data_IF_779822214990
#
_entry.id   IF_779822214990
#
_cell.length_a   1.000
_cell.length_b   1.000
_cell.length_c   1.000
_cell.angle_alpha   90.00
_cell.angle_beta   90.00
_cell.angle_gamma   90.00
#
_symmetry.space_group_name_H-M   'P 1'
#
loop_
_entity.id
_entity.type
_entity.pdbx_description
1 polymer ?
#
# COMPACT_ATOMS: atom_id res chain seq x y z
N UNK A 1 -20.09 -0.81 -16.56
CA UNK A 1 -18.79 -1.65 -15.19
C UNK A 1 -18.04 -1.11 -15.70
N UNK A 2 -16.94 -0.27 -14.95
CA UNK A 2 -15.32 -0.60 -15.48
C UNK A 2 -14.83 -1.84 -15.46
N UNK A 3 -13.51 -2.17 -16.31
CA UNK A 3 -12.87 -3.35 -16.12
C UNK A 3 -11.95 -3.45 -14.95
N UNK A 4 -11.57 -4.48 -14.18
CA UNK A 4 -10.84 -4.43 -12.86
C UNK A 4 -9.56 -3.52 -12.67
N UNK A 5 -9.19 -3.49 -14.27
CA UNK A 5 -8.00 -2.69 -14.58
C UNK A 5 -7.94 -1.09 -14.53
N UNK A 6 -9.42 -0.95 -14.64
CA UNK A 6 -9.91 0.93 -14.97
C UNK A 6 -10.62 1.06 -13.21
N UNK A 7 -10.26 -0.22 -12.07
CA UNK A 7 -10.40 0.21 -10.86
C UNK A 7 -9.26 0.40 -10.13
N UNK A 8 -8.19 0.28 -10.92
CA UNK A 8 -6.80 0.68 -10.09
C UNK A 8 -6.73 2.26 -9.41
N UNK A 9 -6.37 2.22 -8.15
CA UNK A 9 -6.88 3.69 -7.95
C UNK A 9 -8.66 3.93 -6.87
N UNK A 10 -9.20 3.50 -7.30
CA UNK A 10 -10.69 3.40 -7.43
C UNK A 10 -10.97 3.11 -5.73
N UNK A 11 -12.03 3.93 -5.44
CA UNK A 11 -12.64 4.05 -4.17
C UNK A 11 -13.74 3.15 -4.10
N UNK A 12 -13.85 2.13 -2.90
CA UNK A 12 -14.29 1.26 -2.70
C UNK A 12 -15.45 1.27 -1.09
N UNK A 13 -16.44 1.13 -1.09
CA UNK A 13 -17.28 1.68 0.33
C UNK A 13 -18.28 0.53 0.09
N UNK A 14 -18.66 0.04 0.95
CA UNK A 14 -19.21 -1.23 1.59
C UNK A 14 -20.34 -0.51 2.26
N UNK A 15 -22.11 -0.67 2.79
CA UNK A 15 -22.86 0.24 2.16
C UNK A 15 -23.34 1.54 3.32
N UNK A 16 -23.39 2.62 3.18
CA UNK A 16 -23.49 3.68 3.49
C UNK A 16 -23.74 3.58 5.09
N UNK A 17 -23.10 3.19 5.88
CA UNK A 17 -22.65 4.36 7.53
C UNK A 17 -22.73 5.75 6.92
N UNK A 18 -24.12 6.49 6.97
CA UNK A 18 -23.19 7.94 6.43
C UNK A 18 -22.34 8.51 7.68
N UNK A 19 -21.78 9.44 7.54
CA UNK A 19 -20.97 9.49 8.54
C UNK A 19 -21.28 10.17 8.87
N UNK A 20 -21.93 9.92 10.68
CA UNK A 20 -21.85 10.49 11.64
C UNK A 20 -20.86 11.21 12.49
N UNK A 21 -20.50 12.75 12.30
CA UNK A 21 -19.62 13.35 12.89
C UNK A 21 -18.21 12.95 12.78
N UNK A 22 -17.77 13.18 11.94
CA UNK A 22 -16.42 12.77 11.38
C UNK A 22 -15.31 12.79 12.72
N UNK A 23 -15.23 12.17 12.95
CA UNK A 23 -13.90 11.97 14.05
C UNK A 23 -12.53 10.94 13.73
N UNK A 24 -12.84 9.80 12.99
CA UNK A 24 -11.97 8.89 12.65
C UNK A 24 -12.36 8.40 11.66
N UNK A 25 -11.62 8.09 10.27
CA UNK A 25 -11.32 7.36 9.43
C UNK A 25 -10.77 6.56 9.29
N UNK A 26 -11.20 5.21 8.19
CA UNK A 26 -10.10 3.64 7.91
C UNK A 26 -10.06 3.70 6.64
N UNK A 27 -8.55 4.14 6.12
CA UNK A 27 -8.12 3.77 4.99
C UNK A 27 -7.76 2.28 4.83
N UNK A 28 -8.62 1.87 3.89
CA UNK A 28 -8.21 0.19 3.73
C UNK A 28 -7.76 0.28 2.41
N UNK A 29 -6.44 -0.51 2.03
CA UNK A 29 -5.72 -1.16 0.99
C UNK A 29 -5.09 -2.32 1.34
N UNK A 30 -5.60 -3.72 -0.26
CA UNK A 30 -5.07 -4.48 0.25
C UNK A 30 -3.65 -5.19 -0.32
N UNK A 31 -3.45 -6.12 -0.65
CA UNK A 31 -2.43 -6.96 -1.10
C UNK A 31 -2.30 -7.44 -2.32
N UNK A 32 -1.37 -8.10 -3.37
CA UNK A 32 -1.97 -8.38 -4.72
C UNK A 32 -3.10 -9.41 -4.90
N UNK A 33 -3.46 -9.74 -6.02
CA UNK A 33 -4.49 -10.29 -6.77
C UNK A 33 -5.81 -10.12 -5.54
N UNK A 34 -5.66 -9.26 -4.65
CA UNK A 34 -7.30 -8.57 -4.18
C UNK A 34 -8.19 -8.21 -5.36
N UNK A 35 -9.33 -9.03 -5.53
CA UNK A 35 -10.28 -8.94 -6.45
C UNK A 35 -11.57 -7.88 -5.72
N UNK A 36 -12.12 -6.77 -6.91
CA UNK A 36 -12.85 -5.90 -5.84
C UNK A 36 -13.96 -6.74 -5.09
N UNK A 37 -14.85 -7.45 -5.53
CA UNK A 37 -15.39 -8.38 -4.65
C UNK A 37 -14.94 -8.59 -3.33
N UNK A 38 -13.52 -9.15 -3.58
CA UNK A 38 -12.88 -10.11 -2.39
C UNK A 38 -12.71 -8.47 -1.14
N UNK A 39 -12.39 -7.39 -1.61
CA UNK A 39 -11.65 -5.86 -1.03
C UNK A 39 -12.90 -5.74 -0.33
N UNK A 40 -13.98 -5.62 -1.33
CA UNK A 40 -15.70 -5.17 -0.71
C UNK A 40 -16.01 -6.15 0.83
N UNK A 41 -15.73 -7.61 0.70
CA UNK A 41 -15.71 -8.33 1.75
C UNK A 41 -15.25 -8.13 3.19
N UNK A 42 -13.38 -7.67 2.72
CA UNK A 42 -13.07 -7.06 4.08
C UNK A 42 -13.19 -5.70 4.19
N UNK A 43 -13.55 -4.84 3.57
CA UNK A 43 -14.54 -3.66 4.11
C UNK A 43 -16.07 -4.15 5.16
N UNK A 44 -16.31 -5.12 4.29
CA UNK A 44 -17.64 -5.41 5.35
C UNK A 44 -17.40 -5.65 6.58
N UNK A 45 -16.00 -6.71 6.51
CA UNK A 45 -15.54 -7.12 7.87
C UNK A 45 -15.16 -6.14 9.15
N UNK A 46 -14.44 -5.09 7.89
CA UNK A 46 -14.35 -4.25 8.99
C UNK A 46 -14.88 -3.44 9.86
N UNK A 47 -16.40 -3.20 8.94
CA UNK A 47 -17.41 -2.84 9.40
C UNK A 47 -17.79 -3.12 10.72
N UNK A 48 -18.12 -4.80 10.63
CA UNK A 48 -18.36 -5.80 11.67
C UNK A 48 -17.64 -5.51 12.68
N UNK A 49 -16.19 -5.64 12.44
CA UNK A 49 -15.35 -5.59 13.34
C UNK A 49 -15.53 -3.88 14.66
N UNK A 50 -15.62 -3.58 13.68
CA UNK A 50 -15.70 -1.70 14.39
C UNK A 50 -17.57 -1.18 14.68
N UNK A 51 -18.49 -2.19 14.60
CA UNK A 51 -19.38 -1.56 15.21
C UNK A 51 -19.56 -1.00 16.30
N UNK A 52 -19.41 -1.62 17.84
CA UNK A 52 -19.07 -0.91 18.53
C UNK A 52 -18.73 0.77 18.70
N UNK A 53 -17.84 0.92 17.83
CA UNK A 53 -17.09 2.68 17.86
C UNK A 53 -16.73 2.56 16.12
N UNK A 54 -18.24 2.78 14.93
CA UNK A 54 -18.60 3.00 14.02
C UNK A 54 -16.83 3.62 12.98
N UNK A 55 -16.44 3.22 12.54
CA UNK A 55 -14.88 4.37 11.57
C UNK A 55 -15.75 4.92 10.26
N UNK A 56 -15.56 5.70 8.93
CA UNK A 56 -15.68 6.13 7.96
C UNK A 56 -14.80 5.18 7.51
N UNK A 57 -15.29 4.35 6.31
CA UNK A 57 -14.34 3.47 6.02
C UNK A 57 -14.56 3.77 4.57
N UNK A 58 -13.19 3.45 3.98
CA UNK A 58 -13.06 3.54 2.46
C UNK A 58 -11.85 2.14 2.06
N UNK A 59 -12.36 1.87 0.79
CA UNK A 59 -11.05 0.84 0.10
C UNK A 59 -10.36 1.89 -0.64
N UNK A 60 -9.15 1.78 -0.80
CA UNK A 60 -8.54 1.84 -2.26
C UNK A 60 -8.01 0.91 -2.75
N UNK A 61 -8.45 0.69 -4.35
CA UNK A 61 -8.25 -0.50 -4.88
C UNK A 61 -6.62 -0.71 -5.69
N UNK A 62 -6.34 -1.55 -5.94
CA UNK A 62 -5.05 -1.15 -6.18
C UNK A 62 -4.07 -2.43 -6.76
N UNK A 63 -5.55 -3.41 -7.61
CA UNK A 63 -5.48 -4.95 -8.59
C UNK A 63 -5.19 -4.23 -9.67
N UNK A 64 -3.69 -4.75 -10.54
CA UNK A 64 -3.55 -4.38 -12.05
C UNK A 64 -3.46 -5.72 -13.04
N UNK A 65 -4.56 -6.29 -13.30
CA UNK A 65 -4.82 -6.82 -14.02
C UNK A 65 -3.91 -8.66 -13.62
N UNK A 66 -3.48 -8.75 -12.56
CA UNK A 66 -3.48 -10.41 -12.70
C UNK A 66 -2.10 -10.39 -11.27
N UNK A 67 -1.98 -11.42 -11.20
CA UNK A 67 -0.61 -12.05 -10.08
C UNK A 67 1.21 -11.06 -10.31
N UNK A 68 0.54 -11.24 -11.60
CA UNK A 68 2.28 -11.17 -12.23
C UNK A 68 2.67 -9.34 -12.32
N UNK A 69 2.02 -8.53 -12.17
CA UNK A 69 2.11 -7.55 -12.73
C UNK A 69 1.91 -6.81 -11.12
N UNK A 70 1.49 -7.04 -10.13
CA UNK A 70 0.87 -6.81 -8.57
C UNK A 70 2.55 -7.42 -8.20
N UNK A 71 2.98 -8.37 -8.58
CA UNK A 71 4.33 -8.69 -7.95
C UNK A 71 5.30 -7.63 -8.34
N UNK A 72 5.29 -7.73 -9.73
CA UNK A 72 6.39 -6.56 -10.20
C UNK A 72 6.19 -5.16 -9.66
N UNK A 73 4.81 -4.42 -9.86
CA UNK A 73 4.79 -3.40 -8.71
C UNK A 73 5.15 -3.20 -6.97
N UNK A 74 4.91 -4.28 -6.36
CA UNK A 74 5.22 -4.69 -4.99
C UNK A 74 6.84 -4.70 -5.24
N UNK A 75 7.72 -5.34 -6.31
CA UNK A 75 9.03 -5.28 -6.20
C UNK A 75 9.84 -3.67 -6.57
N UNK A 76 9.11 -2.87 -8.03
CA UNK A 76 9.24 -1.57 -8.17
C UNK A 76 9.17 -0.84 -6.16
N UNK A 77 8.15 -1.03 -5.97
CA UNK A 77 7.73 -0.19 -4.95
C UNK A 77 8.88 0.02 -4.07
N UNK A 78 9.34 -1.18 -3.65
CA UNK A 78 9.90 -1.66 -2.62
C UNK A 78 11.10 -1.13 -2.71
N UNK A 79 11.92 -1.17 -4.07
CA UNK A 79 13.17 -0.60 -4.56
C UNK A 79 12.81 0.92 -4.48
N UNK A 80 11.66 1.90 -4.77
CA UNK A 80 11.76 3.05 -4.31
C UNK A 80 11.86 3.55 -3.56
N UNK A 81 11.07 2.98 -2.50
CA UNK A 81 11.52 2.90 -0.80
C UNK A 81 12.71 2.66 -0.43
N UNK A 82 13.52 2.25 -0.61
CA UNK A 82 14.47 2.29 -0.19
C UNK A 82 15.46 3.28 -0.82
N UNK A 83 14.87 4.04 -1.82
CA UNK A 83 16.12 5.25 -2.07
C UNK A 83 15.66 6.27 -1.38
N UNK A 84 14.32 6.08 -0.40
CA UNK A 84 14.21 7.58 0.45
C UNK A 84 14.80 6.89 2.02
N UNK A 85 15.20 6.16 2.31
CA UNK A 85 16.25 6.19 3.28
C UNK A 85 17.20 6.71 3.51
N UNK A 86 17.15 7.94 4.70
CA UNK A 86 18.24 8.97 4.53
C UNK A 86 19.99 8.70 4.28
N UNK A 87 20.37 7.37 4.35
CA UNK A 87 21.50 6.95 3.97
C UNK A 87 21.70 6.59 2.56
N UNK A 88 20.37 6.98 1.53
CA UNK A 88 20.40 6.61 0.35
C UNK A 88 19.84 7.29 -0.59
N UNK A 89 19.19 8.61 0.13
CA UNK A 89 18.59 9.60 0.07
C UNK A 89 19.55 10.41 -1.21
N UNK A 90 19.14 10.34 -2.90
CA UNK A 90 19.73 10.83 -3.53
C UNK A 90 18.86 12.20 -4.03
N UNK A 91 19.53 13.41 -4.83
CA UNK A 91 18.57 14.42 -5.32
C UNK A 91 18.13 14.13 -6.18
N UNK A 92 18.13 13.30 -6.55
CA UNK A 92 16.82 12.82 -7.75
C UNK A 92 15.99 12.00 -7.30
N UNK A 93 16.33 10.90 -6.45
CA UNK A 93 14.83 10.69 -5.49
C UNK A 93 14.11 11.65 -4.47
N UNK A 94 14.96 12.50 -3.99
CA UNK A 94 13.87 13.79 -3.75
C UNK A 94 13.51 14.33 -4.45
N UNK A 95 14.12 14.66 -5.55
CA UNK A 95 13.31 15.57 -6.85
C UNK A 95 12.22 14.71 -7.23
N UNK A 96 12.19 13.12 -7.64
CA UNK A 96 11.07 12.67 -8.00
C UNK A 96 9.90 12.94 -6.77
N UNK A 97 10.21 12.21 -5.65
CA UNK A 97 9.31 12.81 -4.19
C UNK A 97 8.51 14.24 -4.53
N UNK A 98 9.33 15.57 -4.60
CA UNK A 98 8.84 16.83 -4.57
C UNK A 98 7.91 16.81 -5.92
N UNK A 99 7.79 16.04 -7.16
CA UNK A 99 7.35 15.78 -8.10
C UNK A 99 6.00 15.08 -7.73
N UNK A 100 5.88 14.23 -6.88
CA UNK A 100 4.58 13.46 -6.64
C UNK A 100 4.25 14.14 -5.79
N UNK A 101 4.57 15.27 -4.68
CA UNK A 101 3.81 16.22 -3.79
C UNK A 101 3.25 17.24 -4.44
N UNK A 102 3.88 17.46 -5.52
CA UNK A 102 3.16 18.66 -7.06
C UNK A 102 1.92 17.73 -7.14
N UNK A 103 2.16 16.80 -7.86
CA UNK A 103 0.98 15.65 -8.37
C UNK A 103 -0.14 15.89 -7.33
N UNK A 104 0.05 14.89 -6.11
CA UNK A 104 -1.08 15.24 -5.22
C UNK A 104 -1.72 16.69 -4.59
N UNK A 105 -0.86 18.17 -4.64
CA UNK A 105 -1.37 19.45 -4.50
C UNK A 105 -2.29 19.83 -5.03
N UNK A 106 -2.35 19.36 -7.18
CA UNK A 106 -3.36 19.40 -8.24
C UNK A 106 -4.45 18.60 -7.69
N UNK A 107 -4.17 17.30 -7.39
CA UNK A 107 -5.60 16.88 -7.05
C UNK A 107 -6.03 17.17 -5.99
N UNK A 108 -5.27 17.68 -4.96
CA UNK A 108 -6.31 18.42 -3.39
C UNK A 108 -6.77 20.10 -4.15
N UNK A 109 -6.61 20.06 -4.81
CA UNK A 109 -7.00 22.15 -5.89
C UNK A 109 -8.28 21.18 -6.16
N UNK A 110 -8.89 20.24 -6.62
CA UNK A 110 -10.42 19.57 -6.97
C UNK A 110 -10.95 18.63 -6.20
N UNK A 111 -11.83 18.59 -6.08
CA UNK A 111 -12.80 17.06 -5.13
C UNK A 111 -12.79 16.00 -6.45
N UNK A 112 -12.31 15.13 -6.24
CA UNK A 112 -12.61 14.09 -6.62
C UNK A 112 -13.54 13.11 -6.43
N UNK A 113 -14.19 12.26 -7.37
CA UNK A 113 -15.63 11.69 -7.53
C UNK A 113 -14.69 10.56 -6.38
N UNK A 114 -15.48 9.65 -6.58
CA UNK A 114 -15.27 8.04 -5.63
C UNK A 114 -14.93 7.14 -6.68
N UNK A 115 -15.01 7.34 -8.13
CA UNK A 115 -15.09 6.66 -9.14
C UNK A 115 -13.80 8.04 -10.01
N UNK A 116 -13.70 8.68 -9.56
CA UNK A 116 -12.18 9.56 -10.51
C UNK A 116 -11.07 8.63 -11.08
N UNK A 117 -10.73 8.66 -12.21
CA UNK A 117 -9.79 7.60 -12.49
C UNK A 117 -8.34 9.26 -12.22
N UNK A 118 -7.69 8.98 -11.44
CA UNK A 118 -6.60 10.18 -10.93
C UNK A 118 -5.69 9.88 -12.03
N UNK A 119 -5.38 8.93 -13.14
CA UNK A 119 -4.39 9.52 -14.46
C UNK A 119 -5.13 10.76 -14.97
N UNK A 120 -6.76 10.28 -15.34
CA UNK A 120 -7.22 11.23 -16.61
C UNK A 120 -7.25 12.58 -15.28
N UNK A 121 -7.54 12.51 -14.52
CA UNK A 121 -7.53 13.93 -13.66
C UNK A 121 -6.26 14.08 -13.72
N UNK A 122 -5.13 13.91 -13.69
CA UNK A 122 -3.67 14.71 -13.77
C UNK A 122 -3.58 15.23 -15.37
N UNK A 123 -3.77 14.49 -16.16
CA UNK A 123 -4.06 14.76 -17.46
C UNK A 123 -4.58 15.63 -17.63
N UNK A 124 -5.60 16.27 -17.78
CA UNK A 124 -6.53 16.93 -18.10
C UNK A 124 -5.73 18.51 -17.51
N UNK A 125 -5.20 18.50 -16.54
CA UNK A 125 -4.71 19.53 -15.68
C UNK A 125 -3.33 19.55 -16.39
N UNK A 126 -2.36 18.82 -16.38
CA UNK A 126 -0.99 18.97 -17.70
C UNK A 126 -0.98 18.08 -18.79
N UNK A 127 -1.03 19.17 -19.90
CA UNK A 127 -0.52 18.28 -21.24
C UNK A 127 0.55 17.34 -21.54
N UNK A 128 1.63 17.74 -20.67
CA UNK A 128 2.70 17.24 -20.27
C UNK A 128 2.36 15.81 -19.72
N UNK A 129 2.17 15.19 -19.59
CA UNK A 129 1.69 14.19 -18.81
C UNK A 129 1.52 13.53 -19.75
N UNK A 130 0.46 13.88 -21.48
CA UNK A 130 0.27 12.97 -22.21
C UNK A 130 1.05 12.04 -23.06
N UNK A 131 0.72 10.80 -23.76
CA UNK A 131 1.97 9.92 -23.85
C UNK A 131 2.11 10.20 -25.36
N UNK A 132 3.09 10.28 -26.16
CA UNK A 132 3.44 9.97 -27.38
C UNK A 132 4.34 8.86 -26.75
N UNK A 133 3.91 7.13 -27.58
CA UNK A 133 4.54 6.02 -27.28
C UNK A 133 5.92 5.77 -28.33
N UNK A 134 7.49 5.79 -27.66
CA UNK A 134 8.29 5.49 -27.72
C UNK A 134 9.69 6.50 -27.83
N UNK A 135 9.12 7.85 -27.40
CA UNK A 135 9.92 8.62 -26.67
C UNK A 135 10.57 8.04 -25.47
N UNK A 136 9.62 7.88 -24.50
CA UNK A 136 10.31 7.43 -22.97
C UNK A 136 11.49 6.43 -22.90
N UNK A 137 12.03 5.57 -23.82
CA UNK A 137 12.62 4.82 -23.78
C UNK A 137 14.25 5.61 -23.57
N UNK A 138 14.08 6.39 -24.04
CA UNK A 138 15.99 7.02 -24.20
C UNK A 138 16.70 7.54 -23.32
N UNK A 139 15.95 7.47 -21.69
CA UNK A 139 16.52 7.98 -20.30
C UNK A 139 16.11 7.43 -19.46
N UNK A 140 16.78 6.12 -19.63
CA UNK A 140 16.87 5.49 -18.58
C UNK A 140 18.09 5.40 -17.26
N UNK A 141 17.97 5.10 -16.15
CA UNK A 141 19.04 5.32 -15.21
C UNK A 141 19.06 3.92 -14.75
N UNK A 142 18.82 2.92 -15.95
CA UNK A 142 19.00 1.44 -15.90
C UNK A 142 18.69 0.77 -17.16
N UNK A 143 19.38 -0.37 -17.08
CA UNK A 143 19.60 -1.94 -18.59
C UNK A 143 18.44 -2.37 -19.12
N UNK A 144 17.51 -1.62 -19.32
CA UNK A 144 15.72 -2.49 -20.44
C UNK A 144 16.65 -4.08 -20.39
N UNK A 145 17.38 -4.53 -21.01
CA UNK A 145 18.07 -5.95 -21.40
C UNK A 145 18.02 -6.29 -20.33
N UNK A 146 18.43 -5.92 -19.55
CA UNK A 146 18.30 -6.80 -18.25
C UNK A 146 17.17 -7.26 -17.73
N UNK A 147 16.51 -6.19 -17.43
CA UNK A 147 14.82 -6.29 -17.15
C UNK A 147 14.11 -7.51 -17.90
N UNK A 148 14.17 -6.83 -19.25
CA UNK A 148 13.60 -8.01 -20.50
C UNK A 148 14.36 -9.88 -20.23
N UNK A 149 15.11 -10.03 -19.38
CA UNK A 149 15.26 -11.47 -18.55
C UNK A 149 15.14 -12.25 -17.63
N UNK A 150 13.85 -11.19 -17.00
CA UNK A 150 12.98 -11.94 -15.81
C UNK A 150 12.03 -12.31 -16.61
N UNK A 151 11.91 -13.82 -16.24
CA UNK A 151 11.18 -14.61 -17.08
C UNK A 151 9.51 -14.51 -16.69
N UNK A 152 9.23 -13.69 -15.63
CA UNK A 152 7.71 -13.00 -15.87
C UNK A 152 7.66 -11.91 -16.55
N UNK A 153 8.50 -11.04 -17.00
CA UNK A 153 7.63 -9.93 -17.89
C UNK A 153 7.78 -10.56 -19.38
N UNK A 154 7.87 -11.84 -19.57
CA UNK A 154 8.13 -12.48 -21.34
C UNK A 154 6.49 -12.51 -21.99
N UNK A 155 5.85 -12.43 -20.35
CA UNK A 155 4.23 -12.38 -20.92
C UNK A 155 3.57 -10.96 -20.86
N UNK A 156 4.15 -9.45 -20.28
CA UNK A 156 3.64 -8.49 -20.19
C UNK A 156 3.64 -7.74 -21.41
N UNK A 157 3.05 -7.62 -22.31
CA UNK A 157 3.20 -6.43 -23.36
C UNK A 157 4.06 -4.77 -22.84
N UNK A 158 5.33 -5.02 -23.35
CA UNK A 158 6.31 -4.71 -23.21
C UNK A 158 6.46 -3.09 -23.61
N UNK A 159 5.21 -2.45 -24.19
CA UNK A 159 5.11 -0.92 -24.26
C UNK A 159 4.01 -0.66 -23.35
N UNK A 160 3.35 -1.93 -22.54
CA UNK A 160 2.82 -1.55 -20.94
C UNK A 160 3.71 -1.47 -19.81
N UNK A 161 4.83 -2.51 -19.84
CA UNK A 161 5.65 -2.41 -18.71
C UNK A 161 6.49 -0.78 -18.87
N UNK A 162 6.89 -0.34 -19.95
CA UNK A 162 7.65 1.05 -20.14
C UNK A 162 6.58 2.17 -19.88
N UNK A 163 5.50 1.95 -20.45
CA UNK A 163 4.52 2.98 -19.57
C UNK A 163 3.93 3.05 -18.53
N UNK A 164 4.26 1.60 -17.69
CA UNK A 164 4.12 1.27 -16.77
C UNK A 164 5.31 2.56 -15.69
N UNK A 165 6.20 1.56 -15.77
CA UNK A 165 7.88 2.04 -15.57
C UNK A 165 7.70 3.98 -15.49
N UNK A 166 7.67 4.21 -16.56
CA UNK A 166 8.02 5.64 -17.22
C UNK A 166 6.84 6.45 -17.74
N UNK A 167 5.96 5.95 -17.67
CA UNK A 167 4.50 7.04 -18.51
C UNK A 167 3.80 7.57 -16.90
N UNK A 168 3.90 8.94 -17.30
CA UNK A 168 2.59 9.84 -16.79
C UNK A 168 3.09 10.19 -14.98
N UNK A 169 4.06 9.33 -14.40
CA UNK A 169 3.81 9.12 -13.47
C UNK A 169 5.72 9.36 -12.97
N UNK A 170 6.38 10.12 -12.30
CA UNK A 170 7.33 9.53 -11.24
C UNK A 170 7.17 7.81 -10.83
N UNK A 171 8.09 6.91 -11.27
CA UNK A 171 8.18 5.89 -10.66
C UNK A 171 8.26 5.88 -9.30
N UNK A 172 7.12 5.11 -8.71
CA UNK A 172 6.82 5.09 -7.25
C UNK A 172 5.81 5.92 -6.93
N UNK A 173 4.87 6.85 -7.78
CA UNK A 173 3.52 6.92 -7.70
C UNK A 173 2.66 6.23 -8.39
N UNK A 174 2.36 5.26 -8.28
CA UNK A 174 0.91 4.62 -8.89
C UNK A 174 -0.32 5.42 -8.44
N UNK A 175 -1.49 4.82 -9.13
CA UNK A 175 -2.34 5.54 -9.45
C UNK A 175 -2.92 4.99 -7.32
N UNK A 176 -3.01 4.17 -7.21
CA UNK A 176 -3.74 3.89 -5.92
C UNK A 176 -2.67 4.52 -4.65
N UNK A 177 -1.56 4.46 -4.97
CA UNK A 177 -0.17 5.77 -3.65
C UNK A 177 -0.95 6.72 -3.65
N UNK A 178 -1.29 7.52 -5.20
CA UNK A 178 -2.12 8.74 -5.24
C UNK A 178 -3.47 8.91 -4.10
N UNK A 179 -4.17 7.98 -4.95
CA UNK A 179 -5.74 7.85 -4.20
C UNK A 179 -5.07 8.12 -2.58
N UNK A 180 -4.24 7.04 -2.11
CA UNK A 180 -4.10 7.15 -0.57
C UNK A 180 -3.70 8.35 -0.40
N UNK A 181 -2.58 8.60 -0.60
CA UNK A 181 -1.78 9.85 -0.35
C UNK A 181 -3.38 11.14 -0.01
N UNK A 182 -3.93 11.14 -1.28
CA UNK A 182 -5.41 12.43 -1.25
C UNK A 182 -6.25 11.92 -0.71
N UNK A 183 -6.76 10.87 -0.26
CA UNK A 183 -8.11 10.54 1.07
C UNK A 183 -7.19 10.96 2.29
N UNK A 184 -6.20 10.87 2.77
CA UNK A 184 -5.75 11.08 3.74
C UNK A 184 -5.15 12.76 3.68
N UNK A 185 -5.10 13.51 2.99
CA UNK A 185 -5.53 14.68 2.78
C UNK A 185 -6.82 15.23 3.38
N UNK A 186 -7.75 14.88 2.00
CA UNK A 186 -9.21 15.22 2.96
C UNK A 186 -9.59 14.71 3.87
N UNK A 187 -9.39 13.92 4.19
CA UNK A 187 -9.66 13.30 5.73
C UNK A 187 -8.97 14.24 6.89
N UNK A 188 -7.86 14.51 6.97
CA UNK A 188 -7.31 15.90 7.43
C UNK A 188 -7.78 16.99 7.57
N UNK A 189 -8.17 17.25 6.52
CA UNK A 189 -8.70 18.96 5.67
C UNK A 189 -10.04 19.12 6.35
N UNK A 190 -10.61 17.58 6.81
CA UNK A 190 -11.98 17.56 7.21
C UNK A 190 -11.84 17.27 9.03
N UNK A 191 -10.77 17.17 9.74
CA UNK A 191 -10.71 17.27 11.00
C UNK A 191 -10.96 15.66 11.32
N UNK A 192 -10.68 14.65 10.67
CA UNK A 192 -10.66 13.54 11.21
C UNK A 192 -9.14 12.57 11.65
N UNK A 193 -9.25 12.17 12.60
CA UNK A 193 -8.47 11.35 12.63
C UNK A 193 -7.96 10.07 11.65
N UNK A 194 -7.27 9.77 10.93
CA UNK A 194 -6.61 8.95 10.21
C UNK A 194 -6.26 7.54 10.55
N UNK A 195 -6.76 6.48 10.48
CA UNK A 195 -6.36 5.09 10.23
C UNK A 195 -6.11 4.79 8.73
N UNK A 196 -4.58 4.55 8.44
CA UNK A 196 -3.91 3.58 7.20
C UNK A 196 -4.18 1.89 7.87
N UNK A 197 -4.95 1.14 7.32
CA UNK A 197 -4.87 -0.31 7.43
C UNK A 197 -4.35 -0.99 6.12
N UNK A 198 -3.46 -1.67 6.22
CA UNK A 198 -2.29 -2.28 4.83
C UNK A 198 -2.23 -3.04 5.09
N UNK A 199 -2.76 -4.55 3.70
CA UNK A 199 -1.89 -5.29 3.73
C UNK A 199 -0.81 -6.05 2.72
N UNK A 200 -0.07 -6.95 2.74
CA UNK A 200 1.03 -7.25 1.90
C UNK A 200 1.89 -6.13 1.46
N UNK A 201 1.56 -5.96 -0.07
CA UNK A 201 2.04 -4.68 -0.89
C UNK A 201 0.97 -3.50 -1.17
N UNK A 202 -0.05 -3.72 0.00
CA UNK A 202 -0.95 -2.31 0.27
C UNK A 202 0.65 -1.74 1.22
N UNK A 203 0.91 -2.27 2.08
CA UNK A 203 1.88 -1.82 2.65
C UNK A 203 2.80 -1.06 2.42
N UNK A 204 3.35 -1.69 1.39
CA UNK A 204 4.21 -0.55 0.09
C UNK A 204 4.01 0.74 -0.10
N UNK A 205 2.57 0.50 -0.77
CA UNK A 205 1.54 1.84 -1.86
C UNK A 205 1.26 2.51 -0.43
N UNK A 206 1.32 2.26 0.81
CA UNK A 206 0.97 3.16 1.74
C UNK A 206 2.27 3.55 2.39
N UNK A 207 3.59 2.96 2.42
CA UNK A 207 4.60 3.39 2.68
C UNK A 207 4.91 5.03 1.67
N UNK A 208 5.18 4.41 0.80
CA UNK A 208 5.38 5.57 -0.38
C UNK A 208 4.44 6.86 -0.69
N UNK A 209 2.60 6.39 -0.16
CA UNK A 209 1.95 7.48 0.18
C UNK A 209 2.56 8.53 1.20
N UNK A 210 3.00 7.90 2.26
CA UNK A 210 3.41 8.10 3.89
C UNK A 210 4.53 9.50 3.30
N UNK A 211 6.05 8.99 2.62
CA UNK A 211 7.02 9.37 2.04
C UNK A 211 6.32 11.07 1.56
N UNK A 212 5.45 10.78 0.36
CA UNK A 212 5.10 11.45 -0.72
C UNK A 212 4.29 12.73 0.68
N UNK A 213 3.21 12.17 1.29
CA UNK A 213 2.67 12.56 2.67
C UNK A 213 3.73 13.76 3.21
N UNK A 214 4.83 13.34 3.34
CA UNK A 214 5.66 13.94 4.37
C UNK A 214 6.43 15.37 3.61
N UNK A 215 6.66 15.43 2.61
CA UNK A 215 7.23 16.11 1.11
C UNK A 215 5.87 16.97 1.33
N UNK A 216 4.41 16.65 0.70
CA UNK A 216 3.67 17.47 0.79
C UNK A 216 2.80 18.58 2.03
N UNK A 217 3.03 18.08 3.36
CA UNK A 217 3.07 18.66 4.90
C UNK A 217 4.71 19.43 4.49
N UNK A 218 5.90 19.54 4.32
CA UNK A 218 6.76 20.34 4.64
C UNK A 218 6.49 21.60 4.62
N UNK A 219 7.27 22.47 5.68
CA UNK A 219 7.67 22.10 6.95
C UNK A 219 6.29 21.80 8.08
N UNK A 220 5.13 21.63 7.79
CA UNK A 220 4.39 21.50 8.71
C UNK A 220 4.37 19.66 9.38
N UNK A 221 4.29 19.59 10.82
CA UNK A 221 4.58 17.98 11.09
C UNK A 221 3.44 17.55 12.03
N UNK A 222 2.81 18.80 12.40
CA UNK A 222 1.82 18.03 13.26
C UNK A 222 0.59 17.73 12.37
N UNK A 223 1.01 16.99 11.62
CA UNK A 223 -0.32 16.14 10.68
C UNK A 223 -0.26 14.87 11.03
N UNK A 224 1.26 14.34 11.27
CA UNK A 224 1.31 13.13 11.79
C UNK A 224 0.69 12.82 13.22
N UNK A 225 0.19 13.27 13.97
CA UNK A 225 -0.48 13.13 15.17
C UNK A 225 -1.89 12.84 15.34
N UNK A 226 -2.35 12.75 13.91
CA UNK A 226 -3.66 12.07 13.80
C UNK A 226 -3.83 11.46 12.26
N UNK A 227 -2.65 10.84 12.41
CA UNK A 227 -2.14 9.16 11.51
C UNK A 227 -1.81 8.13 12.48
N UNK A 228 -2.42 7.07 12.15
CA UNK A 228 -2.11 6.17 12.48
C UNK A 228 -2.08 5.28 11.70
N UNK A 229 -1.09 3.98 11.54
CA UNK A 229 -0.96 3.19 10.17
C UNK A 229 -0.88 1.58 11.40
N UNK A 230 -1.32 0.68 10.59
CA UNK A 230 -1.70 -0.71 11.11
C UNK A 230 -1.39 -1.34 9.83
N UNK A 231 -0.10 -2.06 9.82
CA UNK A 231 -0.09 -2.88 8.57
C UNK A 231 0.06 -4.57 8.96
N UNK A 232 -0.67 -5.56 8.65
CA UNK A 232 -1.15 -6.58 8.55
C UNK A 232 -0.17 -7.48 7.23
N UNK A 233 0.47 -8.70 7.46
CA UNK A 233 1.28 -9.28 6.94
C UNK A 233 1.80 -8.72 5.82
N UNK A 234 2.85 -7.84 6.75
CA UNK A 234 3.27 -6.43 6.13
C UNK A 234 4.62 -6.89 4.92
N UNK A 235 4.87 -6.31 3.60
CA UNK A 235 6.03 -6.14 2.55
C UNK A 235 7.11 -5.50 3.19
N UNK A 236 6.64 -4.56 4.06
CA UNK A 236 7.77 -3.31 4.43
C UNK A 236 8.38 -3.53 6.13
N UNK A 237 9.12 -2.67 6.67
CA UNK A 237 9.64 -2.75 7.71
C UNK A 237 9.39 -1.45 8.18
N UNK A 238 9.45 -1.00 9.74
CA UNK A 238 8.85 0.25 10.47
C UNK A 238 10.25 1.45 9.63
N UNK A 239 11.64 0.60 8.87
CA UNK A 239 12.40 1.36 9.28
C UNK A 239 11.75 1.92 7.78
N UNK A 240 10.86 1.35 6.47
CA UNK A 240 11.05 1.92 5.29
C UNK A 240 9.75 3.07 5.13
N UNK A 241 9.24 3.21 6.74
CA UNK A 241 8.53 4.59 6.71
C UNK A 241 9.07 5.89 7.37
N UNK A 242 8.61 7.08 7.02
CA UNK A 242 9.22 8.09 7.64
C UNK A 242 9.50 8.28 8.63
N UNK A 243 10.48 8.84 9.11
CA UNK A 243 10.94 9.01 10.96
C UNK A 243 9.72 9.80 11.79
N UNK A 244 8.75 10.76 11.33
CA UNK A 244 7.73 11.08 12.08
C UNK A 244 6.38 10.13 12.02
N UNK A 245 6.26 9.11 11.82
CA UNK A 245 5.04 8.44 11.31
C UNK A 245 5.64 6.76 12.17
N UNK A 246 7.11 6.47 12.34
CA UNK A 246 7.17 5.12 13.04
C UNK A 246 6.72 4.61 13.95
N UNK A 247 6.86 5.53 15.15
CA UNK A 247 5.77 5.63 16.57
C UNK A 247 4.43 5.69 16.15
N UNK A 248 3.66 5.94 15.15
CA UNK A 248 2.15 5.71 15.29
C UNK A 248 2.03 4.91 14.58
N UNK A 249 3.37 3.75 13.86
CA UNK A 249 3.29 2.26 13.44
C UNK A 249 3.06 1.15 14.23
N UNK A 250 2.34 0.10 13.93
CA UNK A 250 2.21 -1.07 14.34
C UNK A 250 1.79 -1.86 13.17
N UNK A 251 2.60 -2.57 13.24
CA UNK A 251 3.27 -4.41 12.22
C UNK A 251 2.49 -5.22 13.01
N UNK A 252 1.76 -6.28 12.01
CA UNK A 252 1.27 -7.81 12.26
C UNK A 252 1.27 -8.45 11.64
N UNK A 253 2.31 -9.61 11.97
CA UNK A 253 2.67 -10.87 11.08
C UNK A 253 2.06 -11.93 11.79
N UNK A 254 1.33 -12.92 11.78
CA UNK A 254 1.64 -14.13 11.54
C UNK A 254 2.89 -15.00 11.65
N UNK A 255 3.45 -15.91 12.49
CA UNK A 255 5.07 -16.26 12.62
C UNK A 255 4.99 -17.26 11.51
N UNK A 256 3.83 -18.07 10.93
CA UNK A 256 4.36 -18.53 9.57
C UNK A 256 4.00 -18.25 8.39
N UNK A 257 4.00 -16.79 8.67
CA UNK A 257 3.74 -15.87 7.12
C UNK A 257 5.03 -15.62 6.13
N UNK A 258 5.58 -16.22 5.49
CA UNK A 258 6.62 -16.17 4.73
C UNK A 258 6.93 -15.33 4.14
N UNK A 259 5.30 -15.05 3.43
CA UNK A 259 5.70 -13.69 2.30
C UNK A 259 6.34 -12.88 3.15
N UNK A 260 5.46 -11.81 3.98
CA UNK A 260 6.08 -10.93 4.72
C UNK A 260 7.14 -11.22 4.82
N UNK A 261 7.65 -12.24 5.40
CA UNK A 261 8.96 -12.50 6.23
C UNK A 261 9.90 -12.43 4.77
N UNK A 262 9.68 -13.04 3.84
CA UNK A 262 10.67 -12.68 2.36
C UNK A 262 10.42 -11.00 2.40
N UNK A 263 9.33 -10.72 1.91
CA UNK A 263 9.28 -9.28 1.45
C UNK A 263 9.74 -8.21 2.15
N UNK A 264 9.64 -8.04 3.99
CA UNK A 264 9.78 -7.34 4.41
C UNK A 264 11.51 -6.88 4.67
N UNK A 265 11.90 -8.52 4.68
CA UNK A 265 13.14 -8.47 4.76
C UNK A 265 14.57 -8.37 3.47
N UNK A 266 13.75 -6.89 2.59
CA UNK A 266 14.85 -7.23 0.98
C UNK A 266 15.55 -6.15 1.51
N UNK A 267 16.66 -6.36 2.52
CA UNK A 267 17.72 -5.06 2.98
C UNK A 267 19.10 -4.62 2.24
N UNK A 268 19.39 -5.35 1.48
CA UNK A 268 20.56 -5.82 0.99
C UNK A 268 20.37 -5.46 -0.71
N UNK A 269 20.45 -4.27 -1.08
CA UNK A 269 20.46 -3.75 -2.57
C UNK A 269 21.97 -3.74 -3.42
N UNK A 270 21.84 -4.91 -3.35
CA UNK A 270 22.61 -4.95 -5.00
C UNK A 270 21.87 -5.28 -5.78
N UNK A 271 21.23 -4.29 -5.99
CA UNK A 271 19.74 -4.32 -6.94
C UNK A 271 19.17 -5.41 -7.90
N UNK A 272 20.19 -5.99 -8.16
CA UNK A 272 20.12 -6.71 -9.41
C UNK A 272 20.44 -8.45 -8.96
N UNK A 273 21.59 -8.85 -8.59
CA UNK A 273 22.16 -10.25 -8.12
C UNK A 273 20.62 -10.97 -7.25
N UNK A 274 20.45 -10.01 -6.48
CA UNK A 274 19.19 -10.74 -4.65
C UNK A 274 18.20 -10.78 -5.66
N UNK A 275 18.06 -9.58 -5.96
CA UNK A 275 16.43 -9.19 -7.09
C UNK A 275 16.31 -11.06 -7.89
N UNK A 276 17.39 -10.91 -8.39
CA UNK A 276 17.45 -12.41 -9.29
C UNK A 276 17.45 -13.52 -9.07
N UNK A 277 18.37 -13.79 -7.55
CA UNK A 277 18.01 -15.03 -6.84
C UNK A 277 17.07 -15.12 -6.19
N UNK A 278 16.58 -13.97 -5.58
CA UNK A 278 15.25 -13.82 -4.64
C UNK A 278 14.06 -14.11 -5.62
N UNK A 279 13.45 -13.57 -6.86
CA UNK A 279 12.91 -13.91 -7.89
C UNK A 279 13.08 -15.31 -8.14
N UNK A 280 13.70 -15.54 -8.44
CA UNK A 280 14.27 -17.47 -9.22
C UNK A 280 13.88 -18.01 -7.93
N UNK A 281 14.31 -17.51 -6.60
CA UNK A 281 14.38 -18.94 -5.12
C UNK A 281 12.48 -18.43 -5.12
N UNK A 282 11.44 -17.38 -5.24
CA UNK A 282 10.24 -17.35 -5.33
C UNK A 282 9.44 -17.64 -6.79
N UNK A 283 10.37 -18.40 -7.55
CA UNK A 283 9.50 -19.05 -8.89
C UNK A 283 9.61 -20.06 -9.11
N UNK A 284 11.25 -20.74 -8.56
CA UNK A 284 11.44 -22.21 -8.41
C UNK A 284 10.68 -22.52 -6.76
N UNK A 285 10.06 -21.74 -5.87
CA UNK A 285 8.97 -22.12 -4.99
C UNK A 285 7.84 -21.69 -5.56
N UNK A 286 7.19 -21.20 -7.06
CA UNK A 286 6.28 -20.96 -7.30
C UNK A 286 5.08 -21.65 -6.74
N UNK A 287 5.19 -22.82 -7.10
CA UNK A 287 4.33 -24.02 -6.62
C UNK A 287 3.87 -23.90 -5.30
N UNK A 288 4.80 -23.68 -4.26
CA UNK A 288 4.48 -23.45 -3.03
C UNK A 288 3.77 -22.01 -2.56
N UNK A 289 4.15 -21.12 -3.76
CA UNK A 289 3.59 -19.88 -3.44
C UNK A 289 2.11 -19.74 -4.10
N UNK A 290 1.72 -20.54 -4.83
CA UNK A 290 0.46 -20.74 -5.62
C UNK A 290 -0.91 -21.66 -4.77
N UNK A 291 0.33 -22.37 -3.56
CA UNK A 291 -0.09 -23.01 -2.41
C UNK A 291 -0.33 -22.21 -1.28
N UNK A 292 0.22 -20.91 -1.72
CA UNK A 292 0.19 -19.90 -0.56
C UNK A 292 -1.03 -18.97 -0.89
N UNK A 293 -1.40 -19.02 -2.03
CA UNK A 293 -2.76 -18.31 -2.68
C UNK A 293 -3.63 -19.48 -1.92
N UNK A 294 -3.34 -20.20 -1.46
CA UNK A 294 -4.81 -21.02 -1.20
C UNK A 294 -5.83 -20.29 -0.23
N UNK A 295 -7.17 -20.43 -0.30
CA UNK A 295 -7.99 -19.50 0.43
C UNK A 295 -7.20 -19.23 2.19
N UNK A 296 -7.08 -20.38 2.28
CA UNK A 296 -6.21 -20.78 4.30
C UNK A 296 -4.74 -20.39 4.54
N UNK A 297 -4.27 -19.62 3.57
CA UNK A 297 -2.80 -19.25 3.95
C UNK A 297 -2.94 -18.00 5.12
N UNK A 298 -1.86 -18.21 5.51
CA UNK A 298 -1.42 -17.54 7.11
C UNK A 298 -1.35 -16.04 6.45
N UNK A 299 -0.97 -15.75 5.35
CA UNK A 299 -0.27 -14.05 4.50
C UNK A 299 -2.18 -13.75 4.19
N UNK A 300 -3.27 -14.34 3.93
CA UNK A 300 -4.16 -13.68 3.23
C UNK A 300 -5.10 -12.37 4.13
N UNK A 301 -5.17 -11.67 3.25
CA UNK A 301 -6.35 -10.97 4.06
C UNK A 301 -7.54 -11.79 5.47
N UNK A 302 -8.47 -12.43 4.31
CA UNK A 302 -8.92 -13.03 5.66
C UNK A 302 -8.12 -13.70 6.72
N UNK A 303 -7.21 -14.36 6.93
CA UNK A 303 -6.56 -14.78 8.21
C UNK A 303 -6.50 -13.75 8.96
N UNK A 304 -6.18 -12.81 8.80
CA UNK A 304 -5.78 -11.48 9.79
C UNK A 304 -7.37 -10.64 9.87
N UNK A 305 -8.21 -11.03 9.21
CA UNK A 305 -9.56 -10.23 9.70
C UNK A 305 -10.46 -11.09 10.12
N UNK A 306 -10.13 -12.32 10.73
CA UNK A 306 -11.08 -13.06 11.62
C UNK A 306 -11.68 -14.10 10.67
N UNK A 307 -11.84 -13.95 9.23
CA UNK A 307 -12.06 -14.36 8.44
C UNK A 307 -12.75 -16.25 8.41
N UNK A 308 -11.60 -16.77 8.84
CA UNK A 308 -11.06 -18.31 8.97
C UNK A 308 -11.46 -18.61 10.30
N UNK A 309 -12.01 -20.01 10.02
CA UNK A 309 -12.56 -20.51 11.32
C UNK A 309 -11.64 -20.94 12.52
N UNK A 310 -10.07 -20.50 12.24
CA UNK A 310 -9.12 -20.60 13.61
C UNK A 310 -8.78 -19.85 14.57
N UNK A 311 -8.49 -20.23 16.00
CA UNK A 311 -7.98 -19.19 17.00
C UNK A 311 -7.34 -18.26 16.84
N UNK A 312 -6.13 -18.05 15.95
CA UNK A 312 -4.98 -17.41 15.58
C UNK A 312 -5.82 -16.01 14.71
N UNK A 313 -6.75 -16.40 13.60
CA UNK A 313 -7.23 -16.04 13.11
C UNK A 313 -8.20 -14.99 13.66
N UNK A 314 -9.22 -15.46 14.66
CA UNK A 314 -9.86 -14.66 15.40
C UNK A 314 -8.95 -13.93 16.51
N UNK A 315 -7.89 -14.67 16.59
CA UNK A 315 -7.06 -13.31 17.94
C UNK A 315 -6.59 -12.25 17.01
N UNK A 316 -5.98 -12.51 16.23
CA UNK A 316 -5.61 -11.25 15.07
C UNK A 316 -6.71 -10.62 15.19
N UNK A 317 -8.38 -10.46 14.26
CA UNK A 317 -9.26 -9.91 14.33
C UNK A 317 -9.15 -8.93 15.33
N UNK A 318 -9.50 -9.91 17.05
CA UNK A 318 -9.57 -8.81 18.12
C UNK A 318 -8.87 -7.99 18.54
N UNK A 319 -7.54 -8.25 17.78
CA UNK A 319 -6.04 -7.12 17.81
C UNK A 319 -6.32 -6.36 17.23
N UNK A 320 -6.84 -6.58 15.41
CA UNK A 320 -7.17 -5.31 14.73
C UNK A 320 -8.25 -4.71 15.49
N UNK A 321 -9.37 -5.34 15.89
CA UNK A 321 -10.73 -4.05 16.43
C UNK A 321 -9.79 -3.63 18.09
N UNK A 322 -9.16 -4.14 19.09
CA UNK A 322 -8.83 -3.06 19.63
C UNK A 322 -7.90 -2.18 19.20
N UNK A 323 -6.96 -2.47 17.97
CA UNK A 323 -6.15 -1.22 17.90
C UNK A 323 -7.21 0.06 16.95
N UNK A 324 -8.18 -0.30 16.17
CA UNK A 324 -9.16 0.51 15.07
C UNK A 324 -10.03 1.51 16.36
N UNK A 325 -10.10 0.51 17.59
CA UNK A 325 -11.63 1.26 18.24
C UNK A 325 -10.78 1.73 19.78
N UNK A 326 -9.55 1.64 20.24
CA UNK A 326 -9.52 2.55 20.97
C UNK A 326 -8.71 3.73 20.65
N UNK A 327 -8.66 4.60 21.74
CA UNK A 327 -8.26 5.94 21.67
C UNK A 327 -6.64 5.82 21.90
N UNK A 328 -5.93 5.98 20.80
CA UNK A 328 -4.52 6.24 20.56
C UNK A 328 -3.73 7.20 21.52
N UNK A 329 -4.23 8.13 22.03
CA UNK A 329 -4.20 9.38 22.64
C UNK A 329 -4.04 8.88 24.31
N UNK A 330 -5.23 8.26 25.14
CA UNK A 330 -5.02 8.28 26.13
C UNK A 330 -4.86 6.75 26.68
N UNK A 331 -4.46 5.92 25.30
CA UNK A 331 -4.21 3.99 25.87
C UNK A 331 -2.73 4.22 25.66
N UNK A 332 -2.39 3.77 27.21
CA UNK A 332 -0.84 3.50 27.65
C UNK A 332 -0.23 2.62 26.85
N UNK A 333 -1.09 1.47 26.58
CA UNK A 333 -0.56 0.16 25.96
C UNK A 333 -0.13 0.35 24.25
N UNK A 334 -1.58 1.12 23.48
CA UNK A 334 -1.01 1.18 21.94
C UNK A 334 -0.31 2.86 22.22
N UNK A 335 0.31 3.39 22.70
CA UNK A 335 1.17 3.79 22.91
C UNK A 335 2.25 3.55 22.90
N UNK A 336 3.17 2.55 23.76
CA UNK A 336 4.07 1.40 24.55
C UNK A 336 3.79 0.71 22.91
N UNK A 337 3.36 0.68 21.85
CA UNK A 337 3.21 -0.69 20.93
C UNK A 337 3.69 0.36 19.69
N UNK A 338 3.52 1.66 19.68
CA UNK A 338 4.43 2.11 18.71
C UNK A 338 5.92 2.09 17.86
N UNK A 339 5.79 1.79 16.57
CA UNK A 339 7.10 1.20 16.08
C UNK A 339 7.44 -0.31 16.50
N UNK A 340 6.12 -1.09 17.01
CA UNK A 340 6.56 -2.39 17.44
C UNK A 340 6.29 -3.26 16.04
N UNK A 341 6.70 -4.46 15.56
CA UNK A 341 5.87 -5.67 15.02
C UNK A 341 5.68 -6.61 15.94
N UNK A 342 4.49 -6.91 16.35
CA UNK A 342 3.56 -8.04 16.50
C UNK A 342 3.55 -9.29 15.95
N UNK A 343 3.77 -10.12 16.64
CA UNK A 343 4.28 -11.76 15.52
C UNK A 343 2.76 -12.48 16.65
N UNK A 344 2.09 -13.00 15.49
CA UNK A 344 0.88 -13.83 16.03
C UNK A 344 1.54 -15.50 16.17
N UNK A 345 1.11 -15.91 17.25
CA UNK A 345 1.56 -17.75 17.32
C UNK A 345 0.26 -18.30 17.49
N UNK A 346 0.63 -19.51 16.50
CA UNK A 346 -0.45 -20.83 16.91
C UNK A 346 0.16 -21.25 17.82
N UNK A 347 -0.85 -21.09 19.02
CA UNK A 347 -0.95 -22.18 20.33
C UNK A 347 -0.87 -23.14 20.10
N UNK A 348 0.32 -24.25 20.53
CA UNK A 348 -0.19 -25.76 20.46
C UNK A 348 -1.49 -26.12 21.46
N UNK A 349 -2.63 -26.61 21.08
CA UNK A 349 -2.93 -27.30 21.88
C UNK A 349 -2.61 -28.17 23.06
#
# INVERSE_FOLDING_TARGET
MLSEQQQDGHLLVYPPAQPIGRAKRLLHINGVTSSVERQVQDLETLVWLTLDRPLDILGVHNSTAGYRNDLLEAMMGKAELAQFWPERLSRQSDQRLQNCADLLKMLCDSTLSPDADILAELQQQRQTLALTVGEAAQKLPFDLDIVRRLPFLQNMAWNDFEAYLYGNYPAGAPRPTLRLAYEVVQGLRAGAEIFILAHSQGSIIAALALHILQRFFAPYVKWVEAVHCIFYGPAVMIDDLPPLLRSRTILIQHRQDLVAEAFSNLRHVDLWSNLQNQVKSLLDRADAIVELAQEDSFHTARHYLGQLDTPDSKKAAQLLQALLTEDWQTNPLLKSLGSTRIILESMPF
#
